data_IF_865160831559
#
_entry.id   IF_865160831559
#
_cell.length_a   1.000
_cell.length_b   1.000
_cell.length_c   1.000
_cell.angle_alpha   90.00
_cell.angle_beta   90.00
_cell.angle_gamma   90.00
#
_symmetry.space_group_name_H-M   'P 1'
#
loop_
_entity.id
_entity.type
_entity.pdbx_description
1 polymer ?
#
# COMPACT_ATOMS: atom_id res chain seq x y z
N UNK A 1 13.09 69.87 -1.13
CA UNK A 1 11.56 69.15 0.26
C UNK A 1 10.90 68.44 -0.70
N UNK A 2 10.28 67.83 -0.78
CA UNK A 2 9.94 65.95 -1.02
C UNK A 2 8.32 66.43 -1.50
N UNK A 3 8.55 65.97 -2.83
CA UNK A 3 7.12 65.33 -3.48
C UNK A 3 6.95 64.00 -3.63
N UNK A 4 6.41 63.21 -2.83
CA UNK A 4 6.75 61.55 -3.08
C UNK A 4 5.29 61.54 -3.91
N UNK A 5 5.77 60.97 -4.95
CA UNK A 5 4.30 60.10 -5.95
C UNK A 5 4.17 58.68 -5.75
N UNK A 6 2.95 58.52 -5.65
CA UNK A 6 2.51 57.35 -5.90
C UNK A 6 2.70 55.96 -6.61
N UNK A 7 3.57 55.10 -6.04
CA UNK A 7 3.59 54.15 -6.56
C UNK A 7 2.89 52.48 -5.73
N UNK A 8 1.86 52.39 -6.05
CA UNK A 8 1.33 51.28 -5.72
C UNK A 8 2.27 49.63 -6.68
N UNK A 9 2.62 49.02 -5.79
CA UNK A 9 3.53 47.80 -5.84
C UNK A 9 3.09 46.55 -5.24
N UNK A 10 2.01 46.27 -5.91
CA UNK A 10 0.84 45.06 -5.32
C UNK A 10 2.00 43.68 -5.03
N UNK A 11 1.51 42.94 -4.14
CA UNK A 11 1.55 41.58 -3.90
C UNK A 11 2.08 41.00 -4.51
N UNK A 12 3.70 40.43 -4.01
CA UNK A 12 4.72 39.31 -4.83
C UNK A 12 4.75 38.65 -3.43
N UNK A 13 3.71 38.00 -2.77
CA UNK A 13 3.25 37.33 -2.24
C UNK A 13 2.72 35.93 -2.50
N UNK A 14 2.86 34.87 -3.64
CA UNK A 14 2.11 33.97 -4.09
C UNK A 14 2.79 33.29 -5.31
N UNK A 15 3.92 33.15 -5.09
CA UNK A 15 4.73 31.89 -5.15
C UNK A 15 5.23 30.71 -4.19
N UNK A 16 4.76 30.63 -2.63
CA UNK A 16 5.30 29.83 -2.00
C UNK A 16 4.58 28.58 -1.72
N UNK A 17 3.11 28.54 -2.01
CA UNK A 17 2.41 27.25 -1.73
C UNK A 17 2.58 25.93 -2.41
N UNK A 18 2.71 26.37 -4.31
CA UNK A 18 3.00 25.37 -4.91
C UNK A 18 4.57 24.49 -5.14
N UNK A 19 5.45 25.58 -4.61
CA UNK A 19 6.69 24.28 -4.77
C UNK A 19 6.61 23.52 -3.16
N UNK A 20 6.00 23.82 -2.42
CA UNK A 20 6.07 22.49 -1.15
C UNK A 20 5.60 21.77 -1.21
N UNK A 21 4.47 21.20 -1.89
CA UNK A 21 3.79 20.20 -2.00
C UNK A 21 4.62 19.57 -3.16
N UNK A 22 5.09 20.37 -4.23
CA UNK A 22 6.02 18.51 -5.11
C UNK A 22 6.79 18.05 -4.31
N UNK A 23 7.44 19.01 -3.87
CA UNK A 23 8.16 18.07 -3.17
C UNK A 23 8.46 17.25 -2.51
N UNK A 24 7.19 17.54 -1.75
CA UNK A 24 6.88 16.43 -0.11
C UNK A 24 6.46 14.95 -1.08
N UNK A 25 5.86 15.39 -2.23
CA UNK A 25 4.89 14.41 -3.13
C UNK A 25 6.18 13.19 -3.51
N UNK A 26 7.15 13.30 -3.65
CA UNK A 26 8.34 12.98 -4.66
C UNK A 26 8.46 12.37 -4.10
N UNK A 27 8.90 12.91 -2.74
CA UNK A 27 9.62 11.75 -1.73
C UNK A 27 9.10 10.79 -0.94
N UNK A 28 7.38 10.94 -0.80
CA UNK A 28 6.78 10.25 -0.43
C UNK A 28 6.82 8.58 -1.53
N UNK A 29 6.48 8.95 -2.89
CA UNK A 29 6.42 8.16 -3.49
C UNK A 29 8.17 7.33 -3.96
N UNK A 30 8.71 8.03 -3.44
CA UNK A 30 10.27 7.46 -3.42
C UNK A 30 10.72 6.46 -2.51
N UNK A 31 10.45 6.89 -1.38
CA UNK A 31 10.10 6.04 -0.14
C UNK A 31 9.22 5.20 -0.21
N UNK A 32 8.32 4.74 -0.62
CA UNK A 32 7.18 3.83 -1.04
C UNK A 32 7.97 3.06 -1.80
N UNK A 33 8.22 3.36 -3.09
CA UNK A 33 9.44 2.59 -4.26
C UNK A 33 10.33 2.01 -3.58
N UNK A 34 11.28 2.52 -2.24
CA UNK A 34 12.28 2.12 -1.70
C UNK A 34 11.91 0.48 -0.99
N UNK A 35 10.66 0.98 0.18
CA UNK A 35 10.25 0.05 1.11
C UNK A 35 9.81 -1.27 -0.08
N UNK A 36 8.96 -1.17 -0.95
CA UNK A 36 9.12 -2.30 -1.89
C UNK A 36 10.12 -3.06 -3.01
N UNK A 37 11.10 -2.09 -2.70
CA UNK A 37 11.80 -3.06 -3.43
C UNK A 37 12.56 -4.20 -2.08
N UNK A 38 12.76 -3.23 -1.18
CA UNK A 38 12.80 -4.23 0.17
C UNK A 38 11.84 -5.63 0.60
N UNK A 39 10.72 -4.92 0.46
CA UNK A 39 9.57 -5.94 0.50
C UNK A 39 9.88 -7.42 -0.09
N UNK A 40 10.24 -6.75 -1.51
CA UNK A 40 10.40 -7.60 -2.59
C UNK A 40 11.18 -9.06 -2.37
N UNK A 41 12.57 -8.26 -2.26
CA UNK A 41 13.82 -9.15 -1.60
C UNK A 41 12.79 -10.06 -0.23
N UNK A 42 12.22 -9.43 0.56
CA UNK A 42 11.73 -10.43 1.83
C UNK A 42 11.30 -11.05 1.51
N UNK A 43 10.26 -10.99 0.62
CA UNK A 43 9.26 -11.88 0.36
C UNK A 43 9.54 -13.47 -0.84
N UNK A 44 10.59 -13.03 -1.69
CA UNK A 44 11.63 -14.15 -2.34
C UNK A 44 12.25 -15.14 -1.32
N UNK A 45 12.65 -14.31 -0.05
CA UNK A 45 12.88 -15.25 1.27
C UNK A 45 12.01 -16.65 1.41
N UNK A 46 12.38 -17.78 0.97
CA UNK A 46 11.47 -18.82 1.36
C UNK A 46 9.91 -18.93 0.94
N UNK A 47 9.82 -18.41 -1.05
CA UNK A 47 8.91 -17.84 -1.64
C UNK A 47 7.63 -18.70 -1.96
N UNK A 48 8.56 -20.24 -2.17
CA UNK A 48 8.05 -22.13 -2.43
C UNK A 48 7.45 -22.20 -1.16
N UNK A 49 7.82 -22.26 -0.26
CA UNK A 49 7.51 -22.95 0.78
C UNK A 49 6.41 -21.76 1.29
N UNK A 50 6.34 -20.71 1.46
CA UNK A 50 4.65 -19.72 1.89
C UNK A 50 4.31 -19.98 0.95
N UNK A 51 4.49 -20.14 -0.45
CA UNK A 51 3.59 -20.58 -1.79
C UNK A 51 2.53 -21.96 -1.59
N UNK A 52 3.82 -22.90 -1.06
CA UNK A 52 3.01 -24.49 -0.54
C UNK A 52 1.88 -24.35 0.73
N UNK A 53 1.81 -23.33 1.18
CA UNK A 53 1.83 -23.09 2.83
C UNK A 53 0.37 -22.53 2.19
N UNK A 54 0.59 -21.84 1.80
CA UNK A 54 -0.61 -20.64 1.16
C UNK A 54 -1.69 -21.30 0.08
N UNK A 55 -1.67 -22.64 -0.68
CA UNK A 55 -1.85 -23.22 -1.05
C UNK A 55 -2.74 -24.18 -0.35
N UNK A 56 -2.27 -25.51 0.76
CA UNK A 56 -2.60 -26.06 1.39
C UNK A 56 -3.47 -25.18 2.53
N UNK A 57 -2.98 -24.10 2.80
CA UNK A 57 -4.45 -23.60 3.96
C UNK A 57 -5.75 -23.10 3.13
N UNK A 58 -5.40 -22.57 1.72
CA UNK A 58 -6.60 -22.46 0.48
C UNK A 58 -7.35 -23.54 0.52
N UNK A 59 -6.97 -24.85 0.04
CA UNK A 59 -7.67 -26.01 0.05
C UNK A 59 -8.20 -26.91 1.13
N UNK A 60 -7.57 -27.36 2.35
CA UNK A 60 -7.18 -28.11 3.30
C UNK A 60 -8.01 -26.88 4.65
N UNK A 61 -8.61 -25.63 4.48
CA UNK A 61 -8.30 -24.85 6.06
C UNK A 61 -9.24 -26.24 7.30
N UNK A 62 -8.44 -25.31 8.11
CA UNK A 62 -8.87 -26.48 9.02
C UNK A 62 -9.46 -25.22 10.23
N UNK A 63 -10.60 -25.30 10.22
CA UNK A 63 -11.30 -24.39 11.58
C UNK A 63 -10.59 -24.11 12.55
N UNK A 64 -9.53 -24.74 13.24
CA UNK A 64 -8.79 -24.87 14.37
C UNK A 64 -7.59 -24.30 14.19
N UNK A 65 -6.93 -24.24 12.95
CA UNK A 65 -6.10 -23.41 12.72
C UNK A 65 -6.10 -21.86 12.82
N UNK A 66 -5.04 -21.00 13.68
CA UNK A 66 -5.12 -19.87 13.43
C UNK A 66 -4.69 -19.04 12.70
N UNK A 67 -4.23 -19.91 11.48
CA UNK A 67 -3.65 -19.36 10.31
C UNK A 67 -4.42 -19.06 9.22
N UNK A 68 -4.61 -17.99 8.32
CA UNK A 68 -5.13 -18.43 7.23
C UNK A 68 -4.55 -17.94 5.84
N UNK A 69 -4.47 -18.51 4.58
CA UNK A 69 -3.88 -17.84 3.28
C UNK A 69 -4.85 -16.38 3.01
N UNK A 70 -4.25 -15.61 2.09
CA UNK A 70 -4.55 -14.69 1.50
C UNK A 70 -3.95 -14.62 0.23
N UNK A 71 -4.55 -14.87 -0.86
CA UNK A 71 -4.60 -14.82 -2.04
C UNK A 71 -4.89 -13.09 -3.07
N UNK A 72 -3.79 -12.51 -3.14
CA UNK A 72 -4.34 -10.92 -3.69
C UNK A 72 -3.85 -10.66 -4.91
N UNK A 73 -4.90 -10.40 -5.78
CA UNK A 73 -4.60 -10.20 -6.97
C UNK A 73 -4.58 -8.48 -7.17
N UNK A 74 -3.58 -7.93 -7.83
CA UNK A 74 -3.40 -6.29 -8.08
C UNK A 74 -3.79 -6.11 -9.80
N UNK A 75 -4.98 -5.89 -10.27
CA UNK A 75 -5.57 -5.72 -11.32
C UNK A 75 -5.25 -3.92 -11.73
N UNK A 76 -4.27 -3.34 -10.87
CA UNK A 76 -4.00 -2.11 -10.59
C UNK A 76 -2.75 -1.87 -11.94
N UNK A 77 -2.36 -0.71 -12.32
CA UNK A 77 -1.01 -0.15 -13.34
C UNK A 77 0.00 -0.23 -12.83
N UNK A 78 -0.17 -0.14 -11.29
CA UNK A 78 0.99 0.09 -10.44
C UNK A 78 1.65 -1.08 -9.65
N UNK A 79 2.50 -0.85 -8.81
CA UNK A 79 2.92 -1.57 -7.66
C UNK A 79 2.59 -1.28 -6.66
N UNK A 80 1.54 -2.06 -5.60
CA UNK A 80 1.22 -1.61 -4.36
C UNK A 80 2.04 -2.74 -3.32
N UNK A 81 1.86 -1.97 -2.15
CA UNK A 81 2.38 -2.49 -0.85
C UNK A 81 1.12 -2.89 0.19
N UNK A 82 0.22 -3.66 0.36
CA UNK A 82 -0.90 -4.07 1.25
C UNK A 82 -0.29 -4.21 2.62
N UNK A 83 -0.83 -3.31 3.58
CA UNK A 83 -0.25 -3.32 4.58
C UNK A 83 -1.63 -3.88 5.36
N UNK A 84 -1.69 -4.50 6.21
CA UNK A 84 -2.59 -5.63 7.58
C UNK A 84 -2.06 -5.22 8.66
N UNK A 85 -2.48 -4.00 9.47
CA UNK A 85 -2.42 -3.59 10.60
C UNK A 85 -3.57 -4.28 11.96
N UNK A 86 -3.07 -4.94 12.85
CA UNK A 86 -3.90 -5.57 13.78
C UNK A 86 -3.66 -5.84 14.54
N UNK A 87 -3.49 -7.01 15.57
CA UNK A 87 -2.43 -7.35 16.81
C UNK A 87 -1.41 -8.01 16.18
N UNK A 88 -0.98 -8.31 14.46
CA UNK A 88 0.33 -8.62 14.37
C UNK A 88 0.38 -7.72 12.68
N UNK A 89 1.05 -7.04 12.36
CA UNK A 89 1.60 -6.18 11.23
C UNK A 89 2.32 -7.36 10.03
N UNK A 90 1.48 -6.89 8.64
CA UNK A 90 1.95 -7.82 7.65
C UNK A 90 1.79 -6.90 6.66
N UNK A 91 2.91 -6.72 5.67
CA UNK A 91 3.10 -6.04 4.53
C UNK A 91 3.65 -7.20 3.49
N UNK A 92 2.49 -7.03 2.24
CA UNK A 92 2.31 -7.74 1.10
C UNK A 92 2.98 -7.02 -0.31
N UNK A 93 4.23 -6.59 -0.87
CA UNK A 93 4.30 -6.73 -1.82
C UNK A 93 3.90 -6.74 -3.40
N UNK A 94 3.41 -6.16 -3.91
CA UNK A 94 2.46 -6.81 -5.29
C UNK A 94 3.13 -6.28 -6.21
N UNK A 95 3.46 -6.39 -7.29
CA UNK A 95 3.97 -6.10 -8.69
C UNK A 95 2.53 -5.63 -9.01
N UNK A 96 2.62 -4.54 -10.34
CA UNK A 96 1.71 -4.27 -10.95
C UNK A 96 0.76 -5.52 -11.87
N UNK A 97 -0.61 -5.81 -12.07
CA UNK A 97 -1.02 -6.41 -13.08
C UNK A 97 -0.34 -8.32 -12.71
N UNK A 98 -0.48 -8.33 -11.08
CA UNK A 98 0.19 -9.58 -10.86
C UNK A 98 -0.35 -9.75 -9.47
N UNK A 99 0.05 -11.41 -9.04
CA UNK A 99 -0.46 -12.10 -7.65
C UNK A 99 0.61 -12.59 -6.59
N UNK A 100 0.26 -12.15 -5.53
CA UNK A 100 0.92 -12.43 -4.83
C UNK A 100 0.26 -13.50 -3.44
N UNK A 101 0.70 -14.01 -2.65
CA UNK A 101 0.12 -14.37 -1.52
C UNK A 101 0.95 -14.33 -0.28
N UNK A 102 0.12 -14.19 1.06
CA UNK A 102 0.43 -13.93 2.20
C UNK A 102 -0.20 -15.32 3.17
N UNK A 103 0.58 -15.82 4.33
CA UNK A 103 -0.02 -16.59 4.86
C UNK A 103 0.03 -15.65 6.47
N UNK A 104 -1.03 -14.86 7.44
CA UNK A 104 -1.19 -14.22 8.34
C UNK A 104 -1.91 -14.73 9.31
N UNK A 105 -1.96 -14.62 10.60
CA UNK A 105 -3.24 -15.10 11.65
C UNK A 105 -4.51 -14.62 11.10
N UNK A 106 -5.57 -15.69 11.79
CA UNK A 106 -7.16 -14.68 12.05
C UNK A 106 -7.27 -13.77 12.57
N UNK A 107 -7.71 -13.03 12.64
CA UNK A 107 -7.85 -11.87 13.48
C UNK A 107 -8.90 -10.19 12.34
N UNK A 108 -8.75 -9.10 13.27
CA UNK A 108 -9.43 -8.19 13.13
C UNK A 108 -8.19 -6.91 12.27
N UNK A 109 -8.05 -6.71 11.09
CA UNK A 109 -7.58 -6.06 10.81
C UNK A 109 -7.48 -4.63 9.81
N UNK A 110 -6.92 -3.57 10.18
CA UNK A 110 -6.85 -2.31 9.43
C UNK A 110 -6.08 -2.80 7.91
N UNK A 111 -6.92 -2.90 6.79
CA UNK A 111 -6.23 -3.04 5.77
C UNK A 111 -5.75 -1.53 4.71
N UNK A 112 -4.84 -1.64 4.58
CA UNK A 112 -4.29 -0.47 4.11
C UNK A 112 -3.10 -0.24 2.38
N UNK A 113 -3.51 0.45 1.62
CA UNK A 113 -2.26 0.60 0.60
C UNK A 113 -2.74 1.80 0.01
N UNK A 114 -1.18 2.25 -1.13
CA UNK A 114 -1.36 3.40 -1.54
C UNK A 114 -1.96 2.51 -3.46
N UNK A 115 -3.22 2.97 -3.98
CA UNK A 115 -3.27 2.75 -5.19
C UNK A 115 -3.14 3.68 -6.09
N UNK A 116 -1.50 3.71 -6.67
CA UNK A 116 -1.32 4.66 -7.74
C UNK A 116 -1.24 6.07 -7.20
N UNK A 117 -2.48 6.77 -7.38
CA UNK A 117 -2.69 8.34 -6.74
C UNK A 117 -3.89 8.41 -5.45
N UNK A 118 -4.12 7.03 -5.41
CA UNK A 118 -4.81 7.30 -4.35
C UNK A 118 -4.86 6.25 -3.02
N UNK A 119 -5.19 6.46 -1.91
CA UNK A 119 -5.32 5.75 -0.91
C UNK A 119 -6.55 5.09 -0.25
N UNK A 120 -5.85 3.38 -0.14
CA UNK A 120 -7.07 2.39 0.29
C UNK A 120 -7.17 2.61 1.82
N UNK A 121 -8.06 2.27 2.79
CA UNK A 121 -7.78 1.65 3.80
C UNK A 121 -9.46 0.98 4.15
N UNK A 122 -9.43 0.08 4.85
CA UNK A 122 -10.81 -0.87 5.10
C UNK A 122 -10.59 -1.90 5.98
N UNK A 123 -11.61 -1.40 7.32
CA UNK A 123 -11.07 -2.90 8.07
C UNK A 123 -11.59 -3.99 7.77
N UNK A 124 -10.95 -4.86 8.34
CA UNK A 124 -11.63 -6.30 7.64
C UNK A 124 -11.23 -7.17 8.50
N UNK A 125 -12.04 -8.09 8.70
CA UNK A 125 -12.40 -9.46 9.89
C UNK A 125 -12.14 -10.63 9.01
N UNK A 126 -10.59 -11.25 9.39
CA UNK A 126 -10.19 -11.90 8.50
C UNK A 126 -10.19 -13.89 9.28
N UNK A 127 -11.08 -14.17 8.59
CA UNK A 127 -11.46 -15.70 9.60
C UNK A 127 -11.00 -17.24 9.36
N UNK A 128 -11.30 -16.79 7.82
CA UNK A 128 -10.68 -17.78 6.64
C UNK A 128 -9.75 -16.85 5.40
N UNK A 129 -9.19 -18.33 4.65
CA UNK A 129 -8.46 -18.26 3.68
C UNK A 129 -9.40 -17.67 2.59
N UNK A 130 -9.09 -16.25 1.85
CA UNK A 130 -9.88 -15.23 0.85
C UNK A 130 -9.23 -15.05 -0.15
N UNK A 131 -9.41 -14.50 -1.61
CA UNK A 131 -9.29 -14.32 -2.64
C UNK A 131 -9.45 -13.06 -2.42
N UNK A 132 -8.51 -11.93 -2.58
CA UNK A 132 -8.80 -10.34 -2.67
C UNK A 132 -8.22 -9.55 -4.10
N UNK A 133 -8.98 -9.38 -4.87
CA UNK A 133 -8.89 -8.32 -5.88
C UNK A 133 -9.09 -6.83 -5.77
N UNK A 134 -8.27 -6.10 -5.88
CA UNK A 134 -8.06 -4.86 -6.40
C UNK A 134 -7.92 -4.01 -7.77
N UNK A 135 -8.83 -4.06 -8.14
CA UNK A 135 -8.59 -3.00 -9.24
C UNK A 135 -9.11 -1.36 -8.89
N UNK A 136 -8.60 -0.93 -10.27
CA UNK A 136 -9.22 0.68 -10.31
C UNK A 136 -10.80 0.60 -10.99
N UNK A 137 -11.78 1.79 -10.19
CA UNK A 137 -13.18 1.55 -10.71
C UNK A 137 -12.87 2.13 -12.23
N UNK A 138 -13.39 0.94 -12.93
CA UNK A 138 -14.01 1.65 -14.78
C UNK A 138 -14.90 2.63 -14.34
#
# INVERSE_FOLDING_TARGET
MKRVFLSAVICTLALSCAVQEKHTLKTAEAMEATEFAELMVLDSINKQETTAESVDLLLNENPVDNRISLLVNNNTDCNIILRFSGDQSYSLPIRKNFRNFIVIEKGNYSVGANLCNSRYVSSKTLTQSINITISERE
#
